data_IF_079139127079
#
_entry.id   IF_079139127079
#
_cell.length_a   1.000
_cell.length_b   1.000
_cell.length_c   1.000
_cell.angle_alpha   90.00
_cell.angle_beta   90.00
_cell.angle_gamma   90.00
#
_symmetry.space_group_name_H-M   'P 1'
#
loop_
_entity.id
_entity.type
_entity.pdbx_description
1 polymer ?
#
# COMPACT_ATOMS: atom_id res chain seq x y z
N UNK A 1 -15.15 16.53 -15.81
CA UNK A 1 -13.85 17.40 -15.48
C UNK A 1 -13.31 17.47 -13.99
N UNK A 2 -14.37 17.89 -13.17
CA UNK A 2 -13.93 18.12 -11.96
C UNK A 2 -13.26 16.86 -10.86
N UNK A 3 -14.41 15.75 -11.14
CA UNK A 3 -14.25 14.83 -10.28
C UNK A 3 -13.08 13.97 -10.18
N UNK A 4 -12.44 13.58 -11.57
CA UNK A 4 -11.07 13.38 -11.52
C UNK A 4 -9.96 13.73 -11.30
N UNK A 5 -10.05 15.50 -10.64
CA UNK A 5 -9.04 16.25 -10.18
C UNK A 5 -8.95 15.88 -8.57
N UNK A 6 -10.55 15.72 -7.89
CA UNK A 6 -10.75 15.71 -6.58
C UNK A 6 -10.69 14.24 -6.29
N UNK A 7 -10.84 12.91 -6.64
CA UNK A 7 -9.89 11.94 -6.67
C UNK A 7 -8.80 11.85 -6.86
N UNK A 8 -8.09 12.19 -7.67
CA UNK A 8 -6.35 12.39 -7.70
C UNK A 8 -5.60 13.32 -6.62
N UNK A 9 -6.52 14.12 -6.15
CA UNK A 9 -5.75 14.64 -4.60
C UNK A 9 -5.86 13.86 -3.49
N UNK A 10 -6.90 12.92 -3.70
CA UNK A 10 -7.57 12.13 -2.57
C UNK A 10 -6.17 11.01 -2.37
N UNK A 11 -5.56 10.49 -3.77
CA UNK A 11 -4.97 9.55 -3.85
C UNK A 11 -3.26 10.06 -3.47
N UNK A 12 -2.87 11.56 -3.90
CA UNK A 12 -1.64 11.72 -3.61
C UNK A 12 -1.77 11.98 -2.01
N UNK A 13 -2.88 12.59 -1.27
CA UNK A 13 -2.96 12.56 -0.12
C UNK A 13 -2.73 11.20 0.49
N UNK A 14 -3.14 10.16 0.49
CA UNK A 14 -3.35 8.86 1.01
C UNK A 14 -2.11 8.79 0.63
N UNK A 15 -1.19 8.71 -0.60
CA UNK A 15 0.08 8.17 -1.11
C UNK A 15 1.18 8.58 -0.22
N UNK A 16 1.04 9.92 -0.01
CA UNK A 16 2.05 10.56 0.74
C UNK A 16 1.95 9.99 2.23
N UNK A 17 0.80 10.06 2.73
CA UNK A 17 0.61 9.49 4.40
C UNK A 17 1.22 7.95 4.65
N UNK A 18 1.51 6.98 3.24
CA UNK A 18 1.93 5.65 3.04
C UNK A 18 3.01 5.68 2.74
N UNK A 19 3.73 6.80 1.93
CA UNK A 19 4.92 6.55 2.32
C UNK A 19 6.04 7.45 3.55
N UNK A 20 5.29 8.58 4.26
CA UNK A 20 5.71 9.35 5.40
C UNK A 20 6.23 8.11 6.23
N UNK A 21 4.46 7.34 6.46
CA UNK A 21 4.88 6.10 7.14
C UNK A 21 5.96 5.07 7.07
N UNK A 22 5.97 4.28 5.90
CA UNK A 22 6.98 3.40 5.28
C UNK A 22 8.44 3.95 5.64
N UNK A 23 8.60 5.12 5.28
CA UNK A 23 10.16 5.77 5.62
C UNK A 23 10.73 6.41 6.86
N UNK A 24 9.54 6.87 7.70
CA UNK A 24 9.95 7.60 8.89
C UNK A 24 10.10 6.83 10.08
N UNK A 25 9.11 6.00 10.36
CA UNK A 25 9.12 4.79 11.09
C UNK A 25 10.54 4.21 11.74
N UNK A 26 10.88 3.55 10.68
CA UNK A 26 12.47 2.99 10.99
C UNK A 26 13.41 3.97 11.94
N UNK A 27 13.35 5.42 11.29
CA UNK A 27 14.34 6.27 11.88
C UNK A 27 13.50 7.07 13.33
N UNK A 28 12.04 6.82 13.62
CA UNK A 28 11.89 8.01 14.82
C UNK A 28 12.00 6.59 15.59
N UNK A 29 11.63 4.96 15.35
CA UNK A 29 12.24 4.01 16.34
C UNK A 29 13.73 4.14 16.72
N UNK A 30 14.44 4.33 15.81
CA UNK A 30 15.84 4.55 16.30
C UNK A 30 16.23 5.66 17.01
N UNK A 31 15.50 6.71 17.18
CA UNK A 31 15.36 8.09 18.04
C UNK A 31 14.70 7.54 19.06
N UNK A 32 13.71 7.13 19.21
CA UNK A 32 13.13 6.40 20.49
C UNK A 32 14.66 5.98 21.36
N UNK A 33 14.58 4.70 21.01
CA UNK A 33 15.51 4.15 21.36
C UNK A 33 16.65 4.57 21.62
N UNK A 34 17.29 5.88 21.12
CA UNK A 34 18.92 6.12 21.62
C UNK A 34 18.63 6.99 22.36
N UNK A 35 17.30 7.70 22.76
CA UNK A 35 17.05 9.12 23.53
C UNK A 35 16.28 9.01 24.62
N UNK A 36 15.29 7.84 24.42
CA UNK A 36 14.35 7.89 25.92
C UNK A 36 14.83 6.47 26.63
N UNK A 37 15.14 6.71 27.70
CA UNK A 37 15.21 5.53 28.72
C UNK A 37 13.75 4.88 29.55
N UNK A 38 13.35 3.96 29.95
CA UNK A 38 12.40 3.43 30.47
C UNK A 38 11.29 3.31 29.85
N UNK A 39 10.08 3.12 30.15
CA UNK A 39 8.29 2.82 29.50
C UNK A 39 7.78 4.39 28.88
N UNK A 40 8.32 4.80 27.86
CA UNK A 40 7.30 5.72 27.28
C UNK A 40 6.27 5.15 26.56
N UNK A 41 5.14 4.19 27.07
CA UNK A 41 3.66 3.69 27.15
C UNK A 41 3.51 4.58 25.67
N UNK A 42 2.96 5.96 25.99
CA UNK A 42 1.96 7.09 25.16
C UNK A 42 2.67 7.28 23.81
N UNK A 43 4.11 7.67 24.19
CA UNK A 43 4.65 7.61 22.71
C UNK A 43 4.68 6.51 21.92
N UNK A 44 5.17 5.43 22.26
CA UNK A 44 4.82 4.04 21.66
C UNK A 44 3.39 3.62 20.98
N UNK A 45 2.37 3.85 21.58
CA UNK A 45 1.37 3.64 21.29
C UNK A 45 1.10 5.06 19.78
N UNK A 46 1.61 6.18 20.22
CA UNK A 46 1.39 7.11 19.18
C UNK A 46 2.28 6.31 17.60
N UNK A 47 3.58 6.20 17.89
CA UNK A 47 4.73 5.92 16.32
C UNK A 47 4.45 4.74 15.92
N UNK A 48 3.71 3.66 17.39
CA UNK A 48 3.35 1.89 16.58
C UNK A 48 2.18 2.22 15.85
N UNK A 49 1.21 2.02 17.01
CA UNK A 49 -0.18 1.21 16.84
C UNK A 49 -1.15 2.76 16.13
N UNK A 50 -0.73 3.97 16.70
CA UNK A 50 -1.66 4.77 15.36
C UNK A 50 -1.60 5.19 14.37
N UNK A 51 0.08 5.25 13.94
CA UNK A 51 0.53 5.72 13.09
C UNK A 51 0.26 4.25 11.62
N UNK A 52 0.30 3.32 12.42
CA UNK A 52 0.30 2.27 11.51
C UNK A 52 -1.00 1.86 10.86
N UNK A 53 -2.20 1.82 11.91
CA UNK A 53 -3.61 2.41 11.58
C UNK A 53 -3.66 3.67 10.56
N UNK A 54 -3.67 4.30 10.76
CA UNK A 54 -3.44 5.88 9.89
C UNK A 54 -2.94 5.35 8.33
N UNK A 55 -2.00 4.28 7.79
CA UNK A 55 -1.20 4.03 7.37
C UNK A 55 -2.01 2.92 6.16
N UNK A 56 -2.68 2.32 7.60
CA UNK A 56 -3.63 1.24 6.55
C UNK A 56 -4.55 1.69 6.58
N UNK A 57 -5.49 2.32 7.20
CA UNK A 57 -6.65 3.36 6.41
C UNK A 57 -6.20 3.80 4.91
N UNK A 58 -5.35 4.93 5.01
CA UNK A 58 -4.58 5.50 3.87
C UNK A 58 -4.43 4.89 2.86
N UNK A 59 -4.10 3.29 3.18
CA UNK A 59 -3.74 2.37 1.95
C UNK A 59 -4.92 1.90 1.42
N UNK A 60 -5.91 1.30 1.84
CA UNK A 60 -7.04 0.87 1.66
C UNK A 60 -8.29 1.92 0.97
N UNK A 61 -8.14 2.99 1.46
CA UNK A 61 -8.45 4.38 0.83
C UNK A 61 -7.91 4.74 -0.86
N UNK A 62 -6.71 4.46 -1.09
CA UNK A 62 -6.13 4.91 -2.09
C UNK A 62 -6.11 3.66 -2.73
N UNK A 63 -6.23 2.58 -2.81
CA UNK A 63 -6.66 1.90 -3.49
C UNK A 63 -8.33 1.47 -4.06
N UNK A 64 -9.46 1.69 -3.26
CA UNK A 64 -10.40 1.77 -3.56
C UNK A 64 -10.50 3.20 -4.78
N UNK A 65 -9.84 4.15 -4.43
CA UNK A 65 -9.82 5.30 -5.15
C UNK A 65 -9.26 5.04 -6.41
N UNK A 66 -8.44 4.42 -6.73
CA UNK A 66 -7.76 3.75 -7.80
C UNK A 66 -7.98 2.50 -8.62
N UNK A 67 -9.19 2.06 -7.58
CA UNK A 67 -9.54 1.24 -8.46
C UNK A 67 -11.32 1.62 -9.27
N UNK A 68 -11.58 2.83 -8.14
CA UNK A 68 -13.01 3.34 -8.98
C UNK A 68 -12.10 3.99 -10.03
N UNK A 69 -10.97 4.51 -10.06
CA UNK A 69 -10.60 5.34 -11.33
C UNK A 69 -10.40 4.42 -12.28
N UNK A 70 -9.95 3.14 -12.37
CA UNK A 70 -9.52 2.18 -13.38
C UNK A 70 -11.23 1.29 -13.92
N UNK A 71 -11.92 1.79 -13.24
CA UNK A 71 -13.17 1.33 -13.86
C UNK A 71 -14.13 2.42 -14.85
N UNK A 72 -13.02 3.97 -13.95
CA UNK A 72 -13.76 4.88 -15.19
C UNK A 72 -12.63 4.80 -16.14
N UNK A 73 -11.60 4.68 -16.49
CA UNK A 73 -10.60 5.30 -16.98
C UNK A 73 -9.97 4.27 -18.49
N UNK A 74 -10.26 3.05 -17.23
CA UNK A 74 -9.46 1.70 -18.00
C UNK A 74 -7.94 1.75 -17.74
N UNK A 75 -7.06 2.49 -16.65
CA UNK A 75 -5.81 2.48 -15.90
C UNK A 75 -5.31 0.95 -16.33
N UNK A 76 -6.17 -0.23 -15.97
CA UNK A 76 -5.29 -1.69 -16.07
C UNK A 76 -5.19 -1.45 -17.58
N UNK A 77 -5.84 -1.19 -18.68
CA UNK A 77 -5.66 -1.87 -19.86
C UNK A 77 -4.62 -0.64 -20.61
N UNK A 78 -4.55 1.04 -20.12
CA UNK A 78 -3.20 1.42 -20.12
C UNK A 78 -1.87 0.81 -19.71
N UNK A 79 -2.00 0.43 -18.85
CA UNK A 79 -0.74 -0.37 -17.91
C UNK A 79 -0.52 -1.69 -18.74
N UNK A 80 -1.41 -2.23 -18.79
CA UNK A 80 -1.35 -3.46 -20.15
C UNK A 80 -0.35 -2.99 -21.47
N UNK A 81 -1.18 -1.72 -22.28
CA UNK A 81 -0.32 -1.61 -23.38
C UNK A 81 0.85 -1.25 -22.74
N UNK A 82 1.26 -0.44 -22.26
CA UNK A 82 2.42 0.31 -21.85
C UNK A 82 3.90 -0.63 -21.30
N UNK A 83 3.08 -2.44 -21.21
CA UNK A 83 3.77 -3.30 -20.41
C UNK A 83 4.45 -2.86 -19.24
N UNK A 84 3.57 -2.16 -18.61
CA UNK A 84 4.15 -2.01 -17.15
C UNK A 84 4.53 -3.12 -16.61
N UNK A 85 5.96 -3.00 -15.91
CA UNK A 85 6.26 -4.01 -14.45
C UNK A 85 5.14 -4.43 -13.61
N UNK A 86 5.08 -5.67 -12.90
CA UNK A 86 4.46 -6.29 -12.13
C UNK A 86 4.52 -5.50 -10.58
N UNK A 87 3.67 -4.88 -10.02
CA UNK A 87 3.44 -4.24 -8.62
C UNK A 87 4.37 -5.13 -7.37
N UNK A 88 4.38 -6.11 -7.92
CA UNK A 88 5.01 -7.24 -6.31
C UNK A 88 4.79 -8.50 -7.37
N UNK A 89 3.97 -9.47 -6.27
CA UNK A 89 3.61 -10.72 -6.06
C UNK A 89 2.65 -11.40 -5.08
N UNK A 90 2.24 -12.33 -5.43
CA UNK A 90 0.95 -12.89 -4.76
C UNK A 90 1.19 -14.79 -5.05
N UNK A 91 1.43 -15.19 -3.63
CA UNK A 91 1.08 -16.27 -3.38
C UNK A 91 -0.36 -16.60 -3.01
N UNK A 92 -0.40 -17.73 -4.04
CA UNK A 92 -1.99 -18.40 -3.97
C UNK A 92 -2.00 -19.72 -3.06
N UNK A 93 -3.33 -20.38 -3.09
CA UNK A 93 -3.49 -21.19 -2.09
C UNK A 93 -2.89 -22.80 -2.57
N UNK A 94 -2.62 -22.64 -3.84
CA UNK A 94 -2.30 -23.66 -4.34
C UNK A 94 -0.20 -23.84 -3.99
N UNK A 95 -0.25 -22.93 -3.94
CA UNK A 95 1.23 -22.43 -3.50
C UNK A 95 1.86 -22.35 -4.78
N UNK A 96 1.40 -21.65 -6.05
CA UNK A 96 2.08 -20.86 -6.89
C UNK A 96 1.90 -19.57 -6.58
N UNK A 97 3.18 -19.05 -7.14
CA UNK A 97 3.39 -17.58 -6.83
C UNK A 97 3.01 -16.49 -8.42
N UNK A 98 2.49 -15.94 -8.27
CA UNK A 98 1.83 -15.10 -9.54
C UNK A 98 2.57 -13.61 -9.57
N UNK A 99 2.80 -12.88 -10.66
CA UNK A 99 3.31 -11.69 -10.87
C UNK A 99 1.28 -10.44 -10.00
N UNK A 100 1.88 -9.46 -9.69
CA UNK A 100 0.48 -8.44 -9.19
C UNK A 100 0.79 -7.57 -9.82
N UNK A 101 -0.48 -7.53 -10.72
CA UNK A 101 -0.48 -6.27 -11.78
C UNK A 101 -1.74 -5.53 -10.88
N UNK A 102 -1.53 -4.54 -11.99
CA UNK A 102 -2.55 -3.14 -10.86
C UNK A 102 -4.20 -3.43 -10.70
N UNK A 103 -5.09 -4.09 -11.19
CA UNK A 103 -6.23 -4.46 -10.95
C UNK A 103 -6.41 -5.72 -9.64
N UNK A 104 -5.30 -6.43 -9.96
CA UNK A 104 -5.18 -7.48 -9.25
C UNK A 104 -4.85 -6.98 -7.83
N UNK A 105 -3.65 -5.74 -7.62
CA UNK A 105 -3.01 -5.19 -6.54
C UNK A 105 -4.09 -4.52 -5.73
N UNK A 106 -5.25 -3.76 -6.28
CA UNK A 106 -6.26 -2.85 -5.76
C UNK A 106 -7.60 -4.23 -4.90
N UNK A 107 -7.83 -4.63 -5.60
CA UNK A 107 -8.69 -6.00 -5.46
C UNK A 107 -7.63 -6.63 -3.85
N UNK A 108 -6.67 -6.61 -3.94
CA UNK A 108 -5.81 -7.74 -2.88
C UNK A 108 -5.80 -6.79 -1.54
N UNK A 109 -5.40 -5.23 -1.82
CA UNK A 109 -5.43 -4.52 -0.88
C UNK A 109 -6.84 -4.47 -0.14
N UNK A 110 -7.72 -4.25 -1.02
CA UNK A 110 -9.11 -4.17 -0.69
C UNK A 110 -9.68 -4.91 0.20
N UNK A 111 -9.67 -6.29 -0.17
CA UNK A 111 -10.32 -7.53 0.41
C UNK A 111 -9.25 -8.08 1.52
N UNK A 112 -8.43 -7.91 1.85
CA UNK A 112 -6.80 -8.20 2.66
C UNK A 112 -8.09 -8.15 3.85
N UNK A 113 -7.59 -9.33 4.68
CA UNK A 113 -7.85 -9.23 6.57
C UNK A 113 -6.76 -7.94 7.14
N UNK A 114 -5.26 -7.99 6.83
CA UNK A 114 -4.52 -6.99 7.39
C UNK A 114 -3.31 -7.10 6.71
N UNK A 115 -2.64 -6.02 6.69
CA UNK A 115 -1.54 -5.16 6.39
C UNK A 115 -0.24 -5.51 7.57
N UNK A 116 0.99 -6.00 7.17
CA UNK A 116 2.22 -6.16 7.45
C UNK A 116 2.88 -5.32 6.38
N UNK A 117 4.14 -4.27 7.62
CA UNK A 117 4.88 -3.47 6.78
C UNK A 117 6.29 -3.72 6.92
N UNK A 118 6.71 -4.12 5.93
CA UNK A 118 8.62 -4.50 5.89
C UNK A 118 9.07 -3.31 5.62
N UNK A 119 9.88 -2.43 6.07
CA UNK A 119 10.52 -1.13 6.35
C UNK A 119 11.77 -1.52 5.07
N UNK A 120 12.04 -2.25 5.93
CA UNK A 120 13.74 -2.97 5.15
C UNK A 120 13.64 -3.09 3.85
N UNK A 121 12.82 -4.02 2.83
CA UNK A 121 12.47 -4.13 2.03
C UNK A 121 11.62 -3.48 1.64
N UNK A 122 11.10 -2.35 1.77
CA UNK A 122 10.16 -1.24 1.17
C UNK A 122 8.86 -2.05 0.93
N UNK A 123 8.23 -2.95 1.18
CA UNK A 123 6.99 -3.90 0.88
C UNK A 123 5.57 -3.05 1.90
N UNK A 124 4.60 -4.03 1.38
CA UNK A 124 3.72 -3.96 2.13
C UNK A 124 2.84 -5.18 1.41
N UNK A 125 2.78 -6.44 2.75
CA UNK A 125 1.89 -7.56 2.51
C UNK A 125 0.64 -7.89 3.18
N UNK A 126 -0.17 -7.19 2.13
CA UNK A 126 -1.40 -8.04 2.16
C UNK A 126 -1.66 -9.34 2.69
N UNK A 127 -2.69 -9.83 4.04
CA UNK A 127 -3.05 -11.25 4.33
C UNK A 127 -4.29 -11.39 3.92
N UNK A 128 -4.58 -12.34 3.07
CA UNK A 128 -6.30 -12.84 2.80
C UNK A 128 -7.23 -13.28 4.12
N UNK A 129 -8.28 -13.58 3.79
CA UNK A 129 -9.45 -13.57 4.68
C UNK A 129 -9.36 -15.66 4.59
N UNK A 130 -9.19 -15.69 5.89
CA UNK A 130 -9.49 -17.13 5.86
C UNK A 130 -10.83 -18.15 5.11
N UNK A 131 -9.89 -19.04 4.35
CA UNK A 131 -10.37 -19.85 3.05
C UNK A 131 -10.47 -18.78 1.79
N UNK A 132 -9.56 -17.75 1.34
CA UNK A 132 -9.19 -17.32 -0.11
C UNK A 132 -8.36 -18.03 -1.27
N UNK A 133 -8.65 -17.67 -2.14
CA UNK A 133 -7.74 -18.52 -3.13
C UNK A 133 -6.14 -18.29 -3.02
N UNK A 134 -6.06 -17.08 -2.54
CA UNK A 134 -4.74 -16.76 -2.24
C UNK A 134 -4.64 -16.72 -0.74
N UNK A 135 -3.04 -16.32 0.04
CA UNK A 135 -2.57 -16.43 0.80
C UNK A 135 -1.85 -14.79 1.37
N UNK A 136 -0.87 -14.65 0.59
CA UNK A 136 -0.39 -13.50 0.67
C UNK A 136 -0.16 -12.38 -0.85
N UNK A 137 -0.03 -11.08 -0.70
CA UNK A 137 0.00 -10.56 -1.73
C UNK A 137 1.37 -9.21 -1.05
N UNK A 138 2.27 -9.67 -1.45
CA UNK A 138 3.44 -8.87 -1.66
C UNK A 138 3.47 -7.68 -2.56
N UNK A 139 3.26 -6.02 -2.21
CA UNK A 139 3.26 -5.10 -2.75
C UNK A 139 4.71 -4.31 -2.66
N UNK A 140 5.14 -4.25 -3.84
CA UNK A 140 6.87 -3.14 -4.01
C UNK A 140 6.32 -1.80 -3.93
N UNK A 141 6.72 -1.25 -3.18
CA UNK A 141 6.58 0.42 -2.72
C UNK A 141 7.22 1.02 -3.62
N UNK A 142 8.19 0.79 -4.25
CA UNK A 142 9.03 1.78 -5.51
C UNK A 142 7.98 1.41 -6.93
N UNK A 143 7.81 0.63 -7.11
CA UNK A 143 6.88 -0.28 -8.07
C UNK A 143 5.52 1.04 -7.77
N UNK A 144 4.60 0.87 -6.63
CA UNK A 144 3.78 2.08 -6.26
C UNK A 144 4.24 3.39 -6.69
N UNK A 145 4.71 3.72 -6.68
CA UNK A 145 5.37 5.14 -6.49
C UNK A 145 5.28 5.25 -8.18
N UNK A 146 6.89 4.51 -8.57
CA UNK A 146 6.30 4.56 -10.38
C UNK A 146 4.52 4.55 -11.10
N UNK A 147 3.48 3.79 -10.87
CA UNK A 147 2.64 3.75 -10.66
C UNK A 147 1.69 5.36 -10.84
N UNK A 148 1.72 5.36 -8.95
CA UNK A 148 0.92 6.80 -9.05
C UNK A 148 2.00 8.23 -9.61
N UNK A 149 3.18 7.98 -10.18
CA UNK A 149 3.88 9.08 -10.69
C UNK A 149 2.80 8.87 -11.94
N UNK A 150 2.90 8.01 -12.86
CA UNK A 150 2.65 7.32 -14.34
C UNK A 150 0.75 8.36 -14.22
N UNK A 151 0.07 7.54 -13.39
CA UNK A 151 -1.50 8.44 -13.27
C UNK A 151 -1.62 10.01 -13.36
N UNK A 152 -0.62 10.20 -12.88
CA UNK A 152 -0.67 11.63 -12.39
C UNK A 152 -0.14 12.73 -13.51
N UNK A 153 -0.55 12.14 -14.69
CA UNK A 153 -0.25 13.20 -15.83
C UNK A 153 -1.63 12.85 -16.74
#
# INVERSE_FOLDING_TARGET
MHKNSEIMSLIHENFWTIISFMTAKPVIIDIMNNNFQGEWKTLRNTIHDQAEVKADRALLEMATQLRILDDVEGINDLFIAMDAPSLGTVNQSDGKNTELYFRDMTNKIIHAAQYHWNHEERKITCQAKKHDKWIEAEIDMVRLMYIVGKIST
#
